data_IF_439499356816
#
_entry.id   IF_439499356816
#
_cell.length_a   1.000
_cell.length_b   1.000
_cell.length_c   1.000
_cell.angle_alpha   90.00
_cell.angle_beta   90.00
_cell.angle_gamma   90.00
#
_symmetry.space_group_name_H-M   'P 1'
#
loop_
_entity.id
_entity.type
_entity.pdbx_description
1 polymer ?
#
# COMPACT_ATOMS: atom_id res chain seq x y z
N UNK A 1 -0.51 -28.06 0.59
CA UNK A 1 -0.88 -27.02 0.63
C UNK A 1 -1.61 -25.96 1.99
N UNK A 2 -0.90 -25.07 2.63
CA UNK A 2 -1.23 -24.56 3.67
C UNK A 2 -2.80 -24.36 3.86
N UNK A 3 -3.49 -25.29 5.00
CA UNK A 3 -4.86 -25.26 4.94
C UNK A 3 -5.55 -23.93 5.77
N UNK A 4 -5.07 -23.06 5.97
CA UNK A 4 -5.75 -21.41 5.70
C UNK A 4 -5.54 -21.12 4.32
N UNK A 5 -4.57 -21.44 3.31
CA UNK A 5 -4.96 -20.69 2.11
C UNK A 5 -6.41 -21.40 1.60
N UNK A 6 -6.23 -23.02 1.65
CA UNK A 6 -8.10 -23.41 1.29
C UNK A 6 -8.91 -22.70 1.83
N UNK A 7 -8.83 -22.41 3.03
CA UNK A 7 -9.63 -22.01 4.04
C UNK A 7 -10.92 -20.40 3.57
N UNK A 8 -8.94 -19.42 3.15
CA UNK A 8 -9.50 -18.34 2.43
C UNK A 8 -10.08 -18.33 0.76
N UNK A 9 -9.59 -19.22 0.39
CA UNK A 9 -10.35 -19.58 -0.71
C UNK A 9 -11.45 -20.18 -0.74
N UNK A 10 -12.12 -20.60 -0.03
CA UNK A 10 -13.30 -21.38 0.30
C UNK A 10 -13.73 -20.35 0.35
N UNK A 11 -13.95 -19.46 1.62
CA UNK A 11 -14.52 -18.39 2.12
C UNK A 11 -14.92 -16.89 0.83
N UNK A 12 -13.67 -16.73 0.10
CA UNK A 12 -13.56 -16.01 -1.12
C UNK A 12 -14.38 -16.32 -2.42
N UNK A 13 -14.79 -18.06 -2.54
CA UNK A 13 -15.47 -18.23 -3.16
C UNK A 13 -16.80 -17.48 -3.38
N UNK A 14 -17.36 -17.07 -2.49
CA UNK A 14 -18.97 -16.56 -2.08
C UNK A 14 -18.57 -15.30 -3.15
N UNK A 15 -17.86 -14.50 -3.43
CA UNK A 15 -17.18 -12.84 -3.41
C UNK A 15 -16.69 -13.25 -4.95
N UNK A 16 -16.65 -14.20 -5.95
CA UNK A 16 -16.49 -14.29 -7.28
C UNK A 16 -15.37 -15.54 -7.86
N UNK A 17 -15.01 -14.87 -9.62
CA UNK A 17 -14.25 -15.81 -9.54
C UNK A 17 -12.47 -15.05 -9.55
N UNK A 18 -11.68 -15.63 -8.76
CA UNK A 18 -10.91 -15.84 -8.11
C UNK A 18 -9.33 -16.43 -8.66
N UNK A 19 -8.28 -15.55 -8.87
CA UNK A 19 -6.92 -16.07 -9.10
C UNK A 19 -6.17 -16.10 -8.21
N UNK A 20 -5.55 -17.16 -7.65
CA UNK A 20 -4.16 -16.99 -6.83
C UNK A 20 -2.98 -17.41 -6.96
N UNK A 21 -2.36 -16.70 -6.88
CA UNK A 21 -0.41 -16.53 -7.36
C UNK A 21 0.69 -16.72 -6.61
N UNK A 22 1.28 -17.60 -6.58
CA UNK A 22 2.43 -17.58 -5.73
C UNK A 22 3.02 -16.37 -5.97
N UNK A 23 3.31 -15.79 -4.55
CA UNK A 23 4.01 -14.10 -4.45
C UNK A 23 4.36 -13.52 -3.21
N UNK A 24 5.99 -13.31 -2.96
CA UNK A 24 6.87 -12.88 -1.91
C UNK A 24 6.62 -14.21 -0.81
N UNK A 25 7.10 -14.97 -1.06
CA UNK A 25 6.67 -16.18 -0.22
C UNK A 25 5.24 -16.54 0.89
N UNK A 26 4.01 -16.27 -0.18
CA UNK A 26 3.02 -16.02 0.44
C UNK A 26 2.15 -16.45 -1.12
N UNK A 27 0.86 -16.13 -1.12
CA UNK A 27 0.42 -16.37 -2.29
C UNK A 27 -0.95 -14.65 -2.32
N UNK A 28 -0.70 -14.12 -3.63
CA UNK A 28 -1.63 -12.91 -4.29
C UNK A 28 -3.01 -13.68 -4.73
N UNK A 29 -3.86 -12.62 -4.31
CA UNK A 29 -5.28 -13.00 -4.56
C UNK A 29 -5.53 -11.89 -5.62
N UNK A 30 -5.81 -12.61 -6.83
CA UNK A 30 -6.07 -11.41 -8.28
C UNK A 30 -7.99 -11.45 -8.43
N UNK A 31 -8.54 -10.55 -8.67
CA UNK A 31 -9.90 -10.60 -9.36
C UNK A 31 -9.46 -9.89 -10.56
N UNK A 32 -9.69 -11.44 -11.77
CA UNK A 32 -9.38 -11.00 -12.88
C UNK A 32 -7.74 -10.78 -13.53
N UNK A 33 -7.40 -9.26 -13.62
CA UNK A 33 -6.25 -9.02 -13.43
C UNK A 33 -5.41 -8.14 -12.91
N UNK A 34 -6.62 -7.99 -11.66
CA UNK A 34 -5.65 -6.94 -10.22
C UNK A 34 -5.87 -8.00 -9.07
N UNK A 35 -4.26 -7.30 -8.52
CA UNK A 35 -4.35 -7.93 -7.12
C UNK A 35 -4.88 -6.81 -6.16
N UNK A 36 -5.63 -7.23 -5.42
CA UNK A 36 -6.64 -7.15 -4.27
C UNK A 36 -6.30 -7.55 -2.78
N UNK A 37 -6.08 -8.66 -2.40
CA UNK A 37 -5.51 -9.15 -1.44
C UNK A 37 -4.18 -9.99 -1.85
N UNK A 38 -3.46 -10.36 -0.52
CA UNK A 38 -2.50 -11.23 -0.45
C UNK A 38 -2.46 -12.29 1.05
N UNK A 39 -2.43 -13.18 0.99
CA UNK A 39 -1.76 -14.48 1.84
C UNK A 39 -0.63 -14.44 2.27
N UNK A 40 -0.44 -14.38 3.52
CA UNK A 40 1.41 -14.61 3.90
C UNK A 40 1.17 -14.63 5.49
N UNK A 41 2.33 -15.92 6.17
CA UNK A 41 2.26 -16.20 7.04
C UNK A 41 0.78 -16.59 7.64
N UNK A 42 0.02 -17.23 6.91
CA UNK A 42 -1.34 -17.60 7.37
C UNK A 42 -1.82 -16.26 7.94
N UNK A 43 -1.52 -15.10 7.21
CA UNK A 43 -2.53 -13.95 7.57
C UNK A 43 -3.11 -13.69 6.38
N UNK A 44 -4.42 -12.62 6.40
CA UNK A 44 -5.16 -12.42 4.98
C UNK A 44 -4.55 -10.81 5.07
N UNK A 45 -4.33 -10.05 3.53
CA UNK A 45 -4.04 -9.32 3.76
C UNK A 45 -5.17 -8.29 2.58
N UNK A 46 -5.80 -6.90 3.33
CA UNK A 46 -6.36 -6.67 2.17
C UNK A 46 -5.86 -5.00 1.32
N UNK A 47 -6.06 -4.83 0.49
CA UNK A 47 -5.28 -3.51 -0.43
C UNK A 47 -6.06 -2.34 0.40
N UNK A 48 -5.73 -1.58 0.87
CA UNK A 48 -5.95 -0.09 1.18
C UNK A 48 -5.68 1.05 0.72
N UNK A 49 -6.16 1.64 -0.09
CA UNK A 49 -6.06 2.80 -0.75
C UNK A 49 -6.11 4.19 0.32
N UNK A 50 -6.19 5.56 -0.71
CA UNK A 50 -6.97 6.73 0.63
C UNK A 50 -8.25 7.06 1.09
N UNK A 51 -9.28 6.10 0.40
CA UNK A 51 -10.55 6.03 0.15
C UNK A 51 -11.29 5.05 1.45
N UNK A 52 -10.42 4.32 1.27
CA UNK A 52 -10.96 3.31 2.54
C UNK A 52 -9.90 2.84 4.21
N UNK A 53 -8.63 4.05 3.47
CA UNK A 53 -7.60 4.08 5.13
C UNK A 53 -8.57 4.47 6.51
N UNK A 54 -9.32 5.15 6.33
CA UNK A 54 -9.41 5.75 8.00
C UNK A 54 -10.56 4.91 8.44
N UNK A 55 -10.88 3.79 7.55
CA UNK A 55 -11.45 3.09 8.55
C UNK A 55 -11.07 1.76 9.11
N UNK A 56 -9.93 1.47 8.25
CA UNK A 56 -8.86 0.42 9.03
C UNK A 56 -8.07 0.79 9.90
N UNK A 57 -7.88 2.45 9.99
CA UNK A 57 -7.09 3.14 10.96
C UNK A 57 -8.17 2.92 12.22
N UNK A 58 -9.30 3.35 12.21
CA UNK A 58 -10.27 3.27 12.98
C UNK A 58 -10.51 1.67 13.82
N UNK A 59 -10.50 0.87 12.68
CA UNK A 59 -10.69 -0.30 13.11
C UNK A 59 -9.39 -0.43 13.69
N UNK A 60 -8.45 -0.11 14.33
CA UNK A 60 -7.06 -0.49 15.13
C UNK A 60 -6.18 -1.62 13.89
N UNK A 61 -6.28 -1.84 12.66
CA UNK A 61 -5.76 -2.69 12.02
C UNK A 61 -4.15 -2.10 11.63
N UNK A 62 -3.39 -2.68 11.19
CA UNK A 62 -1.56 -2.51 10.63
C UNK A 62 -1.75 -2.80 9.66
N UNK A 63 -1.14 -1.47 8.81
CA UNK A 63 -0.18 -1.44 7.81
C UNK A 63 0.64 -2.72 7.42
N UNK A 64 0.99 -3.38 6.60
CA UNK A 64 2.06 -4.12 5.69
C UNK A 64 3.31 -3.80 6.02
N UNK A 65 4.42 -3.51 6.98
CA UNK A 65 5.82 -3.18 6.30
C UNK A 65 6.59 -3.76 5.95
N UNK A 66 7.39 -4.23 5.02
CA UNK A 66 8.35 -4.60 4.61
C UNK A 66 9.74 -4.14 4.55
N UNK A 67 10.65 -5.10 5.08
CA UNK A 67 12.38 -4.19 4.77
C UNK A 67 12.41 -4.27 3.37
N UNK A 68 13.22 -3.18 2.54
CA UNK A 68 13.72 -2.85 1.48
C UNK A 68 14.68 -3.40 1.52
N UNK A 69 15.07 -3.70 0.05
CA UNK A 69 16.70 -4.31 -0.26
C UNK A 69 17.75 -3.16 -0.09
N UNK A 70 17.45 -1.75 0.73
CA UNK A 70 18.49 -0.89 0.93
C UNK A 70 18.11 -1.00 3.01
N UNK A 71 17.35 -2.18 3.05
CA UNK A 71 16.82 -1.89 4.82
C UNK A 71 16.40 -0.73 5.22
N UNK A 72 15.54 0.08 4.44
CA UNK A 72 14.76 1.02 4.49
C UNK A 72 12.95 0.11 4.75
N UNK A 73 12.50 0.49 5.72
CA UNK A 73 10.87 0.15 6.09
C UNK A 73 10.15 0.83 4.42
N UNK A 74 9.34 0.19 3.83
CA UNK A 74 8.58 0.06 2.77
C UNK A 74 7.21 -0.16 3.46
N UNK A 75 6.60 1.18 3.78
CA UNK A 75 5.09 0.82 4.16
C UNK A 75 4.41 0.54 2.51
N UNK A 76 3.76 -0.49 2.40
CA UNK A 76 2.77 -0.54 1.41
C UNK A 76 0.97 -0.79 1.89
N UNK A 77 0.31 -0.27 1.07
CA UNK A 77 -1.38 -0.22 1.04
C UNK A 77 -2.00 -1.74 1.74
N UNK A 78 -1.57 -2.47 2.33
CA UNK A 78 -1.78 -3.38 2.19
C UNK A 78 -1.81 -3.47 3.43
N UNK A 79 -3.03 -4.19 4.56
CA UNK A 79 -3.45 -4.21 5.88
C UNK A 79 -3.60 -5.65 6.48
N UNK A 80 -3.43 -6.15 7.55
CA UNK A 80 -3.81 -7.40 7.78
C UNK A 80 -5.01 -7.24 8.62
N UNK A 81 -6.03 -8.38 7.52
CA UNK A 81 -6.98 -8.56 8.28
C UNK A 81 -7.17 -9.76 9.27
N UNK A 82 -7.67 -9.01 10.15
CA UNK A 82 -7.86 -10.37 11.66
C UNK A 82 -8.68 -11.22 11.24
N UNK A 83 -8.25 -12.44 12.30
CA UNK A 83 -9.26 -13.72 11.60
C UNK A 83 -11.18 -13.76 11.55
N UNK A 84 -10.84 -12.75 12.80
CA UNK A 84 -12.33 -12.43 13.39
C UNK A 84 -12.95 -11.99 12.26
N UNK A 85 -12.82 -11.43 11.00
CA UNK A 85 -12.91 -10.97 9.82
C UNK A 85 -12.99 -11.81 8.63
N UNK A 86 -12.21 -12.12 8.73
CA UNK A 86 -12.23 -13.72 8.04
C UNK A 86 -13.28 -14.87 8.14
N UNK A 87 -13.48 -14.68 9.57
CA UNK A 87 -14.68 -15.94 9.96
C UNK A 87 -16.33 -15.60 9.67
N UNK A 88 -16.33 -14.20 9.81
CA UNK A 88 -17.88 -13.04 9.47
C UNK A 88 -17.92 -13.18 8.14
N UNK A 89 -18.80 -13.27 7.31
CA UNK A 89 -18.81 -13.31 5.75
C UNK A 89 -19.96 -11.65 5.47
N UNK A 90 -20.12 -11.19 6.43
CA UNK A 90 -21.01 -9.88 5.66
C UNK A 90 -19.62 -8.94 6.25
N UNK A 91 -18.89 -8.80 6.98
CA UNK A 91 -17.40 -8.45 6.95
C UNK A 91 -16.55 -8.70 6.46
N UNK A 92 -16.53 -10.29 6.30
CA UNK A 92 -15.45 -10.17 4.66
C UNK A 92 -16.02 -9.73 3.33
N UNK A 93 -17.45 -10.17 3.21
CA UNK A 93 -18.14 -9.32 2.04
C UNK A 93 -17.95 -7.79 2.19
N UNK A 94 -17.92 -7.06 3.03
CA UNK A 94 -17.65 -5.67 3.41
C UNK A 94 -16.24 -5.19 2.82
N UNK A 95 -15.66 -5.80 3.33
CA UNK A 95 -14.23 -5.54 3.18
C UNK A 95 -13.62 -5.81 1.83
N UNK A 96 -13.73 -6.63 1.30
CA UNK A 96 -13.76 -7.51 -0.11
C UNK A 96 -13.98 -6.19 -0.93
N UNK A 97 -15.05 -5.76 -1.14
CA UNK A 97 -15.88 -5.02 -1.93
C UNK A 97 -15.19 -3.70 -1.49
N UNK A 98 -15.13 -3.15 -0.75
CA UNK A 98 -13.93 -1.93 -0.30
C UNK A 98 -12.33 -2.30 -1.36
N UNK A 99 -11.53 -2.73 -0.96
CA UNK A 99 -10.88 -3.47 -1.66
C UNK A 99 -10.41 -3.84 -3.22
N UNK A 100 -11.43 -4.05 -3.54
CA UNK A 100 -11.86 -4.10 -5.16
C UNK A 100 -11.97 -3.24 -5.43
N UNK A 101 -12.76 -2.06 -5.32
CA UNK A 101 -12.89 -0.65 -5.26
C UNK A 101 -11.42 -0.17 -5.34
N UNK A 102 -11.08 0.09 -4.59
CA UNK A 102 -9.67 0.32 -4.66
C UNK A 102 -8.69 -0.22 -5.46
N UNK A 103 -8.45 -1.23 -5.70
CA UNK A 103 -7.36 -1.87 -6.88
C UNK A 103 -7.95 -1.29 -8.20
N UNK A 104 -9.04 -0.99 -8.20
CA UNK A 104 -9.58 -0.93 -9.81
C UNK A 104 -9.68 0.23 -9.81
N UNK A 105 -10.02 1.63 -8.98
CA UNK A 105 -9.76 3.11 -8.87
C UNK A 105 -8.19 3.20 -9.17
N UNK A 106 -6.97 2.56 -8.28
CA UNK A 106 -5.28 2.64 -8.64
C UNK A 106 -4.86 2.20 -9.86
N UNK A 107 -5.51 0.72 -10.85
CA UNK A 107 -5.86 0.44 -11.91
C UNK A 107 -6.12 1.33 -13.57
N UNK A 108 -7.25 2.12 -12.92
CA UNK A 108 -7.82 2.88 -13.84
C UNK A 108 -7.09 4.15 -13.60
N UNK A 109 -6.32 5.20 -12.28
CA UNK A 109 -5.52 5.64 -12.37
C UNK A 109 -3.90 5.54 -13.43
N UNK A 110 -3.16 4.14 -13.39
CA UNK A 110 -2.63 3.77 -14.55
C UNK A 110 -2.69 3.93 -15.46
N UNK A 111 -4.09 3.80 -15.68
CA UNK A 111 -4.33 3.29 -16.77
C UNK A 111 -4.85 4.88 -17.83
N UNK A 112 -5.05 5.95 -17.30
CA UNK A 112 -4.51 7.45 -17.37
C UNK A 112 -3.65 8.09 -17.82
N UNK A 113 -2.48 7.49 -16.94
CA UNK A 113 -0.98 8.50 -16.95
C UNK A 113 -0.20 7.36 -17.90
N UNK A 114 -0.63 6.78 -19.26
CA UNK A 114 0.58 6.55 -19.92
C UNK A 114 0.86 7.22 -21.31
N UNK A 115 1.42 8.25 -21.20
CA UNK A 115 2.08 8.55 -22.25
C UNK A 115 2.61 7.13 -22.91
N UNK A 116 2.09 6.41 -24.49
CA UNK A 116 3.10 5.52 -25.22
C UNK A 116 4.45 6.19 -25.01
N UNK A 117 5.25 5.46 -24.62
CA UNK A 117 6.91 5.23 -24.39
C UNK A 117 7.12 3.70 -25.55
N UNK A 118 6.99 4.04 -26.81
CA UNK A 118 7.06 2.68 -27.45
C UNK A 118 8.64 2.87 -27.78
N UNK A 119 9.12 1.93 -27.40
CA UNK A 119 10.54 0.86 -27.06
C UNK A 119 11.32 1.20 -28.50
N UNK A 120 12.28 1.60 -28.44
CA UNK A 120 13.39 2.32 -29.15
C UNK A 120 13.98 0.54 -30.29
N UNK A 121 13.54 1.40 -31.30
CA UNK A 121 14.28 0.06 -32.18
C UNK A 121 15.75 0.69 -32.78
N UNK A 122 16.98 0.00 -32.28
CA UNK A 122 18.06 0.86 -32.98
C UNK A 122 18.09 1.25 -34.02
N UNK A 123 19.14 1.97 -34.37
CA UNK A 123 19.82 2.55 -35.44
C UNK A 123 20.84 4.30 -34.99
N UNK A 124 22.01 3.82 -34.81
CA UNK A 124 23.34 4.08 -35.12
C UNK A 124 23.14 6.08 -35.12
N UNK A 125 24.84 6.24 -34.90
CA UNK A 125 25.29 7.65 -35.16
C UNK A 125 24.85 8.51 -34.38
N UNK A 126 25.67 9.78 -34.01
CA UNK A 126 26.69 10.08 -33.99
C UNK A 126 26.79 11.32 -33.59
N UNK A 127 28.27 12.12 -33.09
CA UNK A 127 28.90 13.29 -32.81
C UNK A 127 27.95 14.50 -32.31
N UNK A 128 28.38 15.24 -31.08
CA UNK A 128 29.09 16.44 -30.97
C UNK A 128 28.24 17.27 -30.53
N UNK A 129 29.18 17.92 -29.28
CA UNK A 129 29.23 19.52 -29.01
C UNK A 129 28.48 18.95 -27.20
N UNK A 130 29.13 19.25 -26.29
CA UNK A 130 29.43 20.72 -25.82
C UNK A 130 28.88 22.07 -25.80
N UNK A 131 28.17 22.52 -24.37
CA UNK A 131 28.84 23.88 -23.71
C UNK A 131 27.65 24.03 -22.52
N UNK A 132 28.04 23.67 -21.48
CA UNK A 132 28.69 25.04 -20.96
C UNK A 132 27.61 25.73 -20.21
N UNK A 133 27.44 26.59 -19.41
CA UNK A 133 27.03 27.93 -18.53
C UNK A 133 25.82 27.36 -17.47
N UNK A 134 26.16 27.39 -16.05
CA UNK A 134 26.34 28.21 -14.78
C UNK A 134 25.10 29.60 -14.71
N UNK A 135 24.36 29.24 -13.65
CA UNK A 135 24.29 30.56 -12.52
C UNK A 135 23.47 29.58 -11.32
N UNK A 136 23.90 29.77 -10.03
CA UNK A 136 23.92 30.53 -9.55
C UNK A 136 22.47 31.11 -8.66
N UNK A 137 22.31 31.37 -7.08
CA UNK A 137 22.63 30.92 -6.21
C UNK A 137 21.95 31.09 -5.49
N UNK A 138 21.47 30.82 -3.75
CA UNK A 138 21.07 31.37 -2.42
C UNK A 138 19.50 31.42 -2.57
N UNK A 139 19.04 31.25 -1.27
CA UNK A 139 19.68 31.33 0.06
C UNK A 139 18.55 31.23 1.35
N UNK A 140 18.93 30.91 2.37
CA UNK A 140 18.41 31.07 3.75
C UNK A 140 16.87 31.43 4.06
N UNK A 141 16.47 31.15 5.12
CA UNK A 141 16.89 30.34 6.85
C UNK A 141 15.33 30.09 7.11
N UNK A 142 15.55 29.68 8.17
CA UNK A 142 14.53 30.02 9.86
C UNK A 142 13.06 29.80 9.43
N UNK A 143 12.28 28.79 10.51
CA UNK A 143 12.07 29.28 11.83
C UNK A 143 11.39 27.96 12.62
N UNK A 144 12.15 27.87 13.94
CA UNK A 144 11.73 27.70 15.12
C UNK A 144 9.87 26.45 14.68
N UNK A 145 10.09 25.69 15.75
CA UNK A 145 10.68 25.02 17.18
C UNK A 145 10.31 26.28 18.30
N UNK A 146 9.29 25.86 18.86
CA UNK A 146 9.31 26.14 19.98
C UNK A 146 7.06 26.29 20.79
N UNK A 147 6.36 25.52 21.79
CA UNK A 147 6.57 25.24 22.63
C UNK A 147 5.02 24.84 23.23
N UNK A 148 4.96 23.85 24.09
CA UNK A 148 3.82 24.11 25.52
C UNK A 148 4.00 22.78 26.21
N UNK A 149 4.46 22.94 27.00
CA UNK A 149 4.46 21.67 28.39
C UNK A 149 3.96 22.25 28.96
N UNK A 150 2.94 21.92 29.38
CA UNK A 150 2.02 22.59 30.96
C UNK A 150 2.26 21.91 32.01
N UNK A 151 3.05 22.70 32.56
CA UNK A 151 3.51 22.76 34.27
C UNK A 151 2.19 23.50 35.31
N UNK A 152 1.36 22.71 35.79
CA UNK A 152 0.35 23.40 36.74
C UNK A 152 0.86 22.80 38.65
N UNK A 153 1.71 24.07 38.92
CA UNK A 153 2.22 24.16 40.14
C UNK A 153 0.97 24.50 41.49
N UNK A 154 0.61 23.86 42.31
CA UNK A 154 -0.10 23.91 43.34
C UNK A 154 0.32 22.94 44.86
N UNK A 155 0.10 23.52 45.97
CA UNK A 155 0.62 24.95 46.38
C UNK A 155 0.85 24.44 48.03
N UNK A 156 1.67 25.07 48.70
CA UNK A 156 2.15 24.50 50.44
C UNK A 156 1.14 24.87 51.25
N UNK A 157 1.07 23.81 52.38
CA UNK A 157 1.11 24.86 53.59
C UNK A 157 1.01 23.35 54.73
N UNK A 158 1.95 23.07 55.37
CA UNK A 158 2.22 23.66 56.81
C UNK A 158 1.12 23.44 57.71
#
# INVERSE_FOLDING_TARGET
MSSFLTHVQDRLKACGPLSYKNMFGGFGVYSGSQIFAMVIKDRLYFRVGQSNQAEYETAGMAPFTYAGKDGKLVRVSYWEVPEEILEDDEDLVFWFRKSLAEANKAASLKKKTVPKKKVTKSKVSSSTKKAVAKKKAARKKSVKRAVKKTTTKRKVGR
#
